data_IF_757676567479
#
_entry.id   IF_757676567479
#
_cell.length_a   1.000
_cell.length_b   1.000
_cell.length_c   1.000
_cell.angle_alpha   90.00
_cell.angle_beta   90.00
_cell.angle_gamma   90.00
#
_symmetry.space_group_name_H-M   'P 1'
#
loop_
_entity.id
_entity.type
_entity.pdbx_description
1 polymer ?
#
# COMPACT_ATOMS: atom_id res chain seq x y z
N UNK A 1 4.41 16.24 -5.05
CA UNK A 1 4.66 16.43 -6.90
C UNK A 1 6.00 16.76 -7.14
N UNK A 2 6.49 17.96 -6.24
CA UNK A 2 7.76 18.47 -6.76
C UNK A 2 8.99 17.97 -6.12
N UNK A 3 8.77 17.00 -4.62
CA UNK A 3 9.69 16.10 -4.69
C UNK A 3 9.58 14.69 -5.31
N UNK A 4 8.88 14.20 -6.07
CA UNK A 4 8.97 13.42 -6.49
C UNK A 4 9.72 13.53 -8.21
N UNK A 5 9.60 14.82 -8.64
CA UNK A 5 10.37 15.32 -9.28
C UNK A 5 11.85 15.36 -9.45
N UNK A 6 12.03 15.83 -8.74
CA UNK A 6 13.59 16.02 -7.50
C UNK A 6 14.09 14.76 -7.84
N UNK A 7 13.35 13.87 -7.13
CA UNK A 7 13.84 12.04 -7.04
C UNK A 7 14.05 11.55 -8.66
N UNK A 8 13.13 11.86 -9.72
CA UNK A 8 13.57 11.31 -10.75
C UNK A 8 15.12 12.03 -11.33
N UNK A 9 15.05 13.45 -10.89
CA UNK A 9 15.91 14.04 -11.62
C UNK A 9 17.46 13.99 -11.68
N UNK A 10 17.70 13.37 -9.95
CA UNK A 10 18.68 12.77 -9.01
C UNK A 10 19.43 11.64 -9.44
N UNK A 11 18.31 10.75 -10.34
CA UNK A 11 18.09 9.03 -9.91
C UNK A 11 18.67 8.81 -11.72
N UNK A 12 17.76 9.41 -12.35
CA UNK A 12 18.22 9.33 -14.09
C UNK A 12 20.36 9.11 -14.14
N UNK A 13 21.08 9.30 -13.36
CA UNK A 13 22.27 9.16 -14.42
C UNK A 13 22.87 8.22 -13.51
N UNK A 14 22.12 7.09 -12.79
CA UNK A 14 22.74 6.38 -11.45
C UNK A 14 22.11 5.11 -12.19
N UNK A 15 21.17 4.95 -13.29
CA UNK A 15 20.47 3.92 -13.30
C UNK A 15 20.91 2.99 -14.77
N UNK A 16 21.63 2.22 -14.37
CA UNK A 16 22.19 1.05 -15.01
C UNK A 16 20.68 -0.02 -15.99
N UNK A 17 20.80 -0.19 -16.90
CA UNK A 17 19.81 -1.16 -17.69
C UNK A 17 20.26 -2.23 -17.71
N UNK A 18 21.72 -2.56 -17.01
CA UNK A 18 22.08 -4.10 -16.88
C UNK A 18 21.41 -4.44 -15.79
N UNK A 19 20.93 -3.47 -14.82
CA UNK A 19 20.15 -4.07 -13.57
C UNK A 19 18.83 -4.18 -13.81
N UNK A 20 17.99 -3.33 -14.99
CA UNK A 20 16.56 -3.54 -14.82
C UNK A 20 16.41 -4.59 -15.76
N UNK A 21 17.52 -5.43 -16.21
CA UNK A 21 17.15 -6.59 -17.01
C UNK A 21 17.39 -7.98 -16.21
N UNK A 22 17.52 -7.47 -14.95
CA UNK A 22 18.31 -8.81 -14.37
C UNK A 22 16.16 -9.64 -13.75
N UNK A 23 16.71 -10.98 -13.83
CA UNK A 23 14.93 -11.92 -13.83
C UNK A 23 15.13 -11.87 -12.22
N UNK A 24 13.85 -11.83 -12.11
CA UNK A 24 13.51 -12.38 -10.71
C UNK A 24 13.99 -13.68 -10.47
N UNK A 25 14.52 -13.68 -9.00
CA UNK A 25 15.46 -15.35 -8.43
C UNK A 25 14.80 -16.25 -8.19
N UNK A 26 13.19 -16.03 -8.19
CA UNK A 26 12.40 -17.27 -8.14
C UNK A 26 10.77 -16.80 -8.35
N UNK A 27 9.95 -17.28 -9.32
CA UNK A 27 8.82 -17.51 -9.15
C UNK A 27 8.27 -17.28 -8.19
N UNK A 28 8.62 -17.89 -6.46
CA UNK A 28 8.36 -18.09 -5.27
C UNK A 28 8.18 -16.16 -4.74
N UNK A 29 9.70 -15.59 -5.00
CA UNK A 29 9.90 -14.01 -4.54
C UNK A 29 9.00 -13.23 -5.25
N UNK A 30 8.05 -13.83 -6.60
CA UNK A 30 6.99 -12.70 -7.15
C UNK A 30 6.03 -13.41 -6.67
N UNK A 31 5.55 -14.13 -6.14
CA UNK A 31 4.49 -14.87 -5.86
C UNK A 31 4.31 -14.55 -4.60
N UNK A 32 4.89 -14.57 -3.60
CA UNK A 32 5.12 -13.35 -1.99
C UNK A 32 5.32 -12.24 -2.34
N UNK A 33 5.29 -11.17 -3.23
CA UNK A 33 5.26 -9.81 -3.08
C UNK A 33 3.87 -9.76 -3.69
N UNK A 34 2.81 -10.63 -4.13
CA UNK A 34 1.59 -10.40 -4.39
C UNK A 34 0.93 -9.60 -3.26
N UNK A 35 0.77 -9.73 -1.86
CA UNK A 35 -0.08 -9.20 -0.84
C UNK A 35 0.41 -7.92 -0.67
N UNK A 36 2.18 -7.75 -1.03
CA UNK A 36 2.12 -6.32 -0.43
C UNK A 36 1.64 -5.47 -1.71
N UNK A 37 2.17 -6.02 -2.60
CA UNK A 37 1.70 -5.19 -4.18
C UNK A 37 0.18 -4.67 -3.92
N UNK A 38 -1.24 -5.55 -3.44
CA UNK A 38 -2.18 -5.48 -3.29
C UNK A 38 -2.44 -4.36 -1.80
N UNK A 39 -1.58 -3.86 -0.74
CA UNK A 39 -1.71 -3.13 0.25
C UNK A 39 -0.97 -1.56 -0.68
N UNK A 40 -0.66 -1.32 -1.82
CA UNK A 40 0.11 -0.15 -2.53
C UNK A 40 -1.53 0.15 -2.70
N UNK A 41 -2.32 -0.52 -3.08
CA UNK A 41 -4.16 -0.05 -3.97
C UNK A 41 -4.93 -0.01 -3.09
N UNK A 42 -4.88 -0.19 -1.91
CA UNK A 42 -6.04 0.32 -0.89
C UNK A 42 -6.88 1.11 -0.78
N UNK A 43 -7.13 1.52 -2.52
CA UNK A 43 -7.82 3.47 -2.15
C UNK A 43 -9.35 2.37 -2.15
N UNK A 44 -9.74 1.48 -1.63
CA UNK A 44 -11.40 0.73 -1.82
C UNK A 44 -12.20 1.46 -0.56
N UNK A 45 -10.77 1.84 0.86
CA UNK A 45 -11.59 2.75 2.41
C UNK A 45 -12.63 3.63 1.78
N UNK A 46 -12.09 4.52 1.14
CA UNK A 46 -12.44 5.90 0.71
C UNK A 46 -13.50 5.77 -0.38
N UNK A 47 -14.16 4.95 -1.30
CA UNK A 47 -15.13 4.73 -1.92
C UNK A 47 -15.92 5.44 -1.22
N UNK A 48 -16.41 4.83 -0.36
CA UNK A 48 -17.86 5.26 0.54
C UNK A 48 -17.77 6.73 0.67
N UNK A 49 -16.67 7.43 0.85
CA UNK A 49 -16.60 8.79 1.73
C UNK A 49 -16.42 9.69 0.42
N UNK A 50 -15.61 9.07 -1.05
CA UNK A 50 -15.63 9.61 -2.19
C UNK A 50 -17.02 9.71 -2.93
N UNK A 51 -17.77 8.81 -2.75
CA UNK A 51 -19.43 8.57 -2.96
C UNK A 51 -20.66 9.72 -2.18
N UNK A 52 -20.39 10.36 -0.99
CA UNK A 52 -21.33 11.38 -0.34
C UNK A 52 -20.01 12.62 -0.87
N UNK A 53 -18.99 12.78 -1.01
CA UNK A 53 -18.49 13.88 -1.74
C UNK A 53 -18.82 14.56 -3.15
N UNK A 54 -19.06 13.20 -3.93
CA UNK A 54 -19.52 13.56 -5.08
C UNK A 54 -21.03 13.38 -5.67
N UNK A 55 -21.65 13.27 -4.55
CA UNK A 55 -23.17 12.55 -4.69
C UNK A 55 -23.22 11.14 -5.81
N UNK A 56 -24.70 11.11 -6.21
CA UNK A 56 -25.05 9.92 -6.69
C UNK A 56 -25.04 10.21 -8.63
N UNK A 57 -23.41 10.36 -8.63
CA UNK A 57 -22.94 10.11 -10.15
C UNK A 57 -22.08 9.01 -10.17
N UNK A 58 -22.59 7.82 -10.64
CA UNK A 58 -21.67 6.83 -11.26
C UNK A 58 -20.61 6.91 -12.02
N UNK A 59 -21.22 7.74 -13.00
CA UNK A 59 -19.90 8.07 -14.20
C UNK A 59 -18.72 8.85 -13.78
N UNK A 60 -19.34 9.96 -13.02
CA UNK A 60 -17.82 10.64 -12.03
C UNK A 60 -17.50 10.00 -10.75
N UNK A 61 -17.92 9.19 -10.35
CA UNK A 61 -17.08 8.41 -9.07
C UNK A 61 -16.26 7.42 -9.94
N UNK A 62 -16.59 6.54 -11.29
CA UNK A 62 -15.79 5.82 -11.74
C UNK A 62 -14.42 6.49 -12.43
N UNK A 63 -14.71 7.40 -12.54
CA UNK A 63 -13.57 7.99 -13.72
C UNK A 63 -12.49 8.85 -12.45
N UNK A 64 -13.25 9.15 -11.08
CA UNK A 64 -12.32 9.78 -10.47
C UNK A 64 -11.77 8.77 -9.93
N UNK A 65 -12.01 7.14 -9.57
CA UNK A 65 -11.49 6.14 -9.37
C UNK A 65 -10.13 5.93 -10.03
N UNK A 66 -10.68 5.77 -11.49
CA UNK A 66 -10.05 5.23 -12.35
C UNK A 66 -8.61 6.07 -12.15
N UNK A 67 -8.82 7.78 -12.75
CA UNK A 67 -7.65 8.44 -12.72
C UNK A 67 -7.06 8.26 -11.06
N UNK A 68 -8.00 8.60 -10.36
CA UNK A 68 -7.00 8.21 -8.93
C UNK A 68 -6.13 7.12 -8.61
N UNK A 69 -6.29 5.98 -9.20
CA UNK A 69 -5.86 4.72 -9.14
C UNK A 69 -4.23 4.75 -10.03
N UNK A 70 -4.73 5.22 -11.49
CA UNK A 70 -3.73 5.41 -12.68
C UNK A 70 -2.59 5.78 -11.98
N UNK A 71 -3.20 7.19 -11.49
CA UNK A 71 -1.34 8.40 -11.27
C UNK A 71 -0.36 7.71 -10.31
N UNK A 72 -0.97 6.79 -8.77
CA UNK A 72 -0.16 6.25 -8.36
C UNK A 72 0.67 5.19 -8.97
N UNK A 73 -0.18 4.47 -9.97
CA UNK A 73 0.36 3.06 -10.45
C UNK A 73 1.65 3.94 -11.28
N UNK A 74 1.30 5.04 -12.38
CA UNK A 74 2.60 5.45 -12.78
C UNK A 74 3.78 6.01 -12.45
N UNK A 75 3.32 6.22 -10.90
CA UNK A 75 4.40 7.30 -9.88
C UNK A 75 5.06 5.63 -9.29
N UNK A 76 4.26 4.37 -9.65
CA UNK A 76 5.23 2.95 -8.93
C UNK A 76 5.79 2.65 -9.75
N UNK A 77 5.46 2.47 -11.23
CA UNK A 77 6.23 2.39 -12.39
C UNK A 77 7.69 3.10 -12.20
N UNK A 78 7.65 4.50 -12.34
CA UNK A 78 8.77 5.39 -12.45
C UNK A 78 9.43 5.20 -10.95
N UNK A 79 8.99 5.24 -9.96
CA UNK A 79 10.24 4.74 -8.67
C UNK A 79 10.48 3.46 -8.63
N UNK A 80 9.59 2.37 -9.43
CA UNK A 80 10.33 1.19 -9.13
C UNK A 80 11.48 1.06 -10.06
N UNK A 81 11.35 1.18 -11.29
CA UNK A 81 12.64 1.61 -11.96
C UNK A 81 13.65 2.50 -11.53
N UNK A 82 13.89 3.42 -11.25
CA UNK A 82 14.74 4.61 -10.62
C UNK A 82 15.25 3.48 -9.12
N UNK A 83 14.45 2.62 -8.63
CA UNK A 83 15.21 2.30 -7.39
C UNK A 83 15.66 0.97 -7.66
N UNK A 84 15.04 0.00 -8.33
CA UNK A 84 16.01 -0.93 -9.22
C UNK A 84 16.74 -1.09 -10.10
N UNK A 85 16.71 0.07 -10.69
CA UNK A 85 18.00 0.80 -11.89
C UNK A 85 19.54 1.12 -11.03
N UNK A 86 19.14 1.55 -9.64
CA UNK A 86 20.08 1.77 -9.08
C UNK A 86 20.98 0.82 -8.49
N UNK A 87 20.15 0.36 -6.96
CA UNK A 87 20.50 -0.95 -6.68
C UNK A 87 20.65 -2.06 -7.01
N UNK A 88 21.71 -2.80 -6.70
CA UNK A 88 22.00 -4.42 -7.41
C UNK A 88 21.10 -4.98 -5.95
N UNK A 89 20.51 -6.36 -6.55
CA UNK A 89 20.07 -7.11 -5.87
C UNK A 89 20.80 -8.05 -4.71
N UNK A 90 22.28 -8.42 -5.35
CA UNK A 90 23.10 -9.13 -4.26
C UNK A 90 24.17 -8.56 -4.32
N UNK A 91 25.07 -8.57 -3.27
CA UNK A 91 26.32 -8.34 -2.90
C UNK A 91 26.31 -7.10 -2.53
N UNK A 92 27.65 -6.50 -1.77
CA UNK A 92 27.89 -5.26 -0.80
C UNK A 92 27.26 -3.84 -1.45
N UNK A 93 25.95 -3.29 -0.31
CA UNK A 93 25.48 -2.75 -0.64
C UNK A 93 23.74 -2.96 -1.68
N UNK A 94 23.23 -3.81 -1.60
CA UNK A 94 22.42 -4.25 -2.60
C UNK A 94 20.86 -4.73 -1.65
N UNK A 95 19.77 -4.84 -2.58
CA UNK A 95 18.46 -5.12 -1.92
C UNK A 95 18.58 -6.60 -0.92
N UNK A 96 19.32 -7.64 -1.10
CA UNK A 96 19.78 -8.51 -0.17
C UNK A 96 19.86 -7.94 1.52
N UNK A 97 20.73 -6.90 1.28
CA UNK A 97 21.24 -6.37 2.51
C UNK A 97 20.15 -5.57 3.12
N UNK A 98 19.36 -4.78 2.20
CA UNK A 98 18.23 -3.97 2.38
C UNK A 98 17.21 -4.80 3.40
N UNK A 99 16.76 -5.89 2.66
CA UNK A 99 16.19 -7.63 3.46
C UNK A 99 16.58 -7.92 4.35
N UNK A 100 17.88 -7.74 4.79
CA UNK A 100 18.67 -8.60 5.89
C UNK A 100 18.65 -7.70 7.03
N UNK A 101 18.48 -6.36 6.78
CA UNK A 101 18.55 -5.25 8.19
C UNK A 101 17.15 -5.04 8.13
N UNK A 102 15.82 -5.31 7.54
CA UNK A 102 14.66 -5.37 8.26
C UNK A 102 13.79 -5.19 6.84
N UNK A 103 14.26 -4.99 5.76
CA UNK A 103 13.61 -4.34 4.59
C UNK A 103 12.43 -3.15 4.60
N UNK A 104 12.82 -2.04 5.32
CA UNK A 104 11.87 -0.95 5.25
C UNK A 104 12.63 0.02 4.64
N UNK A 105 11.77 0.99 4.29
CA UNK A 105 12.29 1.84 3.27
C UNK A 105 13.38 2.49 4.24
N UNK A 106 13.35 2.71 4.91
CA UNK A 106 14.74 3.12 5.75
C UNK A 106 16.13 2.67 5.62
N UNK A 107 16.12 1.34 5.40
CA UNK A 107 17.13 0.47 5.36
C UNK A 107 17.83 0.59 3.51
N UNK A 108 16.65 0.73 2.92
CA UNK A 108 16.81 0.71 1.12
C UNK A 108 17.76 2.34 0.84
N UNK A 109 16.88 3.34 1.74
CA UNK A 109 17.73 4.64 1.82
C UNK A 109 19.10 4.74 2.58
N UNK A 110 19.89 3.85 3.66
CA UNK A 110 21.02 3.34 3.87
C UNK A 110 21.80 2.83 2.77
N UNK A 111 21.47 1.58 2.39
CA UNK A 111 21.79 1.29 1.01
C UNK A 111 22.65 1.89 -0.15
N UNK A 112 21.31 2.98 -0.44
CA UNK A 112 21.30 4.04 -1.81
C UNK A 112 22.62 4.98 -1.37
N UNK A 113 22.56 5.50 -0.04
CA UNK A 113 23.83 6.39 0.48
C UNK A 113 25.30 5.42 0.34
N UNK A 114 25.55 4.61 1.08
CA UNK A 114 26.69 3.89 0.55
C UNK A 114 26.62 3.27 -0.81
N UNK A 115 25.65 2.63 -1.80
CA UNK A 115 25.93 3.13 -3.28
C UNK A 115 26.67 4.00 -4.00
N UNK A 116 25.69 4.90 -3.97
CA UNK A 116 26.39 6.39 -4.85
C UNK A 116 27.42 6.87 -4.19
N UNK A 117 27.64 6.75 -2.46
CA UNK A 117 29.18 8.03 -2.10
C UNK A 117 28.96 8.87 -2.65
N UNK A 118 27.23 10.00 -2.45
CA UNK A 118 27.20 10.94 -3.25
C UNK A 118 26.71 11.81 -1.48
N UNK A 119 26.62 12.78 -1.07
CA UNK A 119 26.29 13.63 0.02
C UNK A 119 24.98 14.19 -0.47
N UNK A 120 25.13 14.99 -1.79
CA UNK A 120 24.06 15.54 -2.40
C UNK A 120 22.84 14.67 -2.45
N UNK A 121 23.14 13.53 -3.35
CA UNK A 121 22.05 12.16 -3.32
C UNK A 121 21.18 12.07 -2.03
N UNK A 122 22.41 11.88 -0.77
CA UNK A 122 22.20 10.76 0.33
C UNK A 122 20.90 12.00 1.09
N UNK A 123 21.10 13.64 0.56
CA UNK A 123 20.11 14.64 1.05
C UNK A 123 19.14 14.75 0.50
N UNK A 124 19.50 14.37 -1.02
CA UNK A 124 17.93 14.70 -1.43
C UNK A 124 17.07 12.93 -1.23
N UNK A 125 17.48 12.13 -0.91
CA UNK A 125 16.50 10.50 -0.45
C UNK A 125 16.31 10.86 0.98
N UNK A 126 16.37 11.45 2.01
CA UNK A 126 16.65 11.78 3.29
C UNK A 126 15.37 13.10 3.06
N UNK A 127 15.33 13.80 2.24
CA UNK A 127 14.07 15.00 2.19
C UNK A 127 13.08 13.96 1.87
N UNK A 128 13.29 13.61 0.53
CA UNK A 128 12.27 13.27 -0.40
C UNK A 128 11.61 11.89 0.57
N UNK A 129 12.38 11.13 1.16
CA UNK A 129 11.85 9.90 1.74
C UNK A 129 10.86 10.60 3.53
N UNK A 130 11.66 10.76 4.15
CA UNK A 130 10.65 11.55 5.07
C UNK A 130 9.87 12.59 5.04
N UNK A 131 9.51 13.52 4.06
CA UNK A 131 8.29 13.51 3.71
C UNK A 131 7.32 12.96 3.16
N UNK A 132 7.98 12.00 2.35
CA UNK A 132 6.97 11.12 2.19
C UNK A 132 6.56 10.46 2.84
N UNK A 133 6.78 9.54 3.78
CA UNK A 133 6.64 8.69 4.83
C UNK A 133 5.54 9.54 5.94
N UNK A 134 6.27 10.91 6.48
CA UNK A 134 5.34 11.77 7.10
C UNK A 134 3.70 12.04 6.62
N UNK A 135 4.16 12.26 5.62
CA UNK A 135 2.52 12.89 4.93
C UNK A 135 1.84 11.26 4.54
N UNK A 136 2.17 10.67 4.07
CA UNK A 136 1.43 9.49 4.43
C UNK A 136 1.14 8.68 6.04
N UNK A 137 2.17 8.67 6.26
CA UNK A 137 1.86 9.03 7.95
C UNK A 137 0.51 9.32 8.75
N UNK A 138 0.37 10.46 7.89
CA UNK A 138 -0.52 11.74 8.70
C UNK A 138 -1.90 11.22 8.13
N UNK A 139 -1.60 10.68 6.53
CA UNK A 139 -3.23 10.40 5.93
C UNK A 139 -3.69 9.23 7.03
N UNK A 140 -2.86 8.25 6.97
CA UNK A 140 -3.67 6.99 7.56
C UNK A 140 -3.57 6.82 8.74
N UNK A 141 -3.23 7.60 10.06
CA UNK A 141 -3.50 7.83 11.23
C UNK A 141 -4.43 8.47 11.41
N UNK A 142 -4.98 9.65 10.33
CA UNK A 142 -6.30 10.52 10.39
C UNK A 142 -7.07 9.45 10.13
N UNK A 143 -7.10 9.03 9.22
CA UNK A 143 -8.19 8.37 8.80
C UNK A 143 -8.80 7.08 10.13
N UNK A 144 -7.60 6.48 10.41
CA UNK A 144 -7.23 4.79 11.13
C UNK A 144 -7.95 5.77 13.18
N UNK A 145 -7.88 7.47 13.34
CA UNK A 145 -8.25 8.05 14.09
C UNK A 145 -9.97 8.11 14.23
N UNK A 146 -10.39 8.63 12.96
CA UNK A 146 -11.47 8.96 12.76
C UNK A 146 -12.81 7.27 12.35
N UNK A 147 -11.68 6.56 12.27
CA UNK A 147 -12.44 4.95 11.90
C UNK A 147 -12.83 4.35 13.65
N UNK A 148 -11.57 4.23 14.25
CA UNK A 148 -11.63 4.13 15.73
C UNK A 148 -12.70 5.06 16.46
N UNK A 149 -12.59 6.28 16.15
CA UNK A 149 -13.99 6.93 17.00
C UNK A 149 -15.28 6.47 16.69
N UNK A 150 -15.27 6.14 15.59
CA UNK A 150 -16.54 6.22 14.88
C UNK A 150 -17.27 4.69 15.60
N UNK A 151 -16.16 3.73 15.42
CA UNK A 151 -16.54 2.32 14.97
C UNK A 151 -16.82 2.09 16.97
N UNK A 152 -15.87 3.16 17.84
CA UNK A 152 -16.45 2.96 19.29
C UNK A 152 -17.64 4.01 20.03
N UNK A 153 -17.80 4.66 18.60
CA UNK A 153 -18.78 5.90 19.28
C UNK A 153 -18.24 6.58 20.14
N UNK A 154 -16.96 6.67 20.41
CA UNK A 154 -16.63 7.71 20.97
C UNK A 154 -17.03 9.27 20.82
N UNK A 155 -17.96 9.77 21.76
CA UNK A 155 -18.22 11.17 21.28
C UNK A 155 -17.60 12.41 21.77
N UNK A 156 -18.29 13.07 20.69
CA UNK A 156 -17.04 14.33 20.37
C UNK A 156 -17.27 15.24 21.97
N UNK A 157 -17.99 15.25 22.89
CA UNK A 157 -17.90 15.54 23.71
C UNK A 157 -17.10 16.03 25.37
N UNK A 158 -16.36 15.01 25.03
CA UNK A 158 -15.41 14.73 26.39
C UNK A 158 -14.14 14.55 25.74
N UNK A 159 -13.18 15.75 25.87
CA UNK A 159 -11.76 15.18 25.65
C UNK A 159 -10.92 13.88 26.45
N UNK A 160 -11.51 13.38 27.30
CA UNK A 160 -11.17 11.59 27.63
C UNK A 160 -11.19 10.68 26.41
N UNK A 161 -12.30 11.06 25.32
CA UNK A 161 -12.91 10.32 24.25
C UNK A 161 -11.88 10.19 23.04
N UNK A 162 -11.32 11.86 22.94
CA UNK A 162 -10.06 12.20 21.92
C UNK A 162 -8.52 11.83 22.67
N UNK A 163 -8.85 11.57 23.67
CA UNK A 163 -7.13 11.20 24.51
C UNK A 163 -7.16 9.45 23.99
N UNK A 164 -7.88 8.54 24.23
CA UNK A 164 -8.42 7.30 24.59
C UNK A 164 -8.31 7.16 22.74
N UNK A 165 -8.84 7.24 22.15
CA UNK A 165 -8.44 7.36 20.63
C UNK A 165 -6.97 7.48 20.12
N UNK A 166 -6.64 8.54 20.53
CA UNK A 166 -5.46 8.83 20.07
C UNK A 166 -4.13 7.18 20.51
N UNK A 167 -4.59 7.28 21.19
CA UNK A 167 -3.59 6.07 22.64
C UNK A 167 -3.85 4.84 21.66
N UNK A 168 -5.43 4.49 21.42
CA UNK A 168 -5.42 2.89 20.69
C UNK A 168 -4.75 3.35 19.11
N UNK A 169 -4.82 4.55 18.40
CA UNK A 169 -4.48 4.54 16.62
C UNK A 169 -2.44 5.04 17.60
N UNK A 170 -2.32 5.21 18.14
CA UNK A 170 -0.66 5.67 17.68
C UNK A 170 -0.02 4.14 19.01
N UNK A 171 -0.58 3.95 19.69
CA UNK A 171 -0.01 2.98 20.86
C UNK A 171 -0.01 1.46 20.35
N UNK A 172 -0.63 0.92 19.79
CA UNK A 172 0.04 -0.58 19.36
C UNK A 172 0.67 -0.20 18.18
N UNK A 173 0.60 0.67 17.25
CA UNK A 173 1.83 0.30 16.59
C UNK A 173 3.21 0.84 16.86
N UNK A 174 3.19 1.57 17.61
CA UNK A 174 4.23 1.87 18.27
C UNK A 174 4.94 1.10 19.17
N UNK A 175 4.01 0.49 20.19
CA UNK A 175 4.58 -1.21 20.90
C UNK A 175 5.33 -1.69 19.81
N UNK A 176 4.54 -1.77 19.12
CA UNK A 176 4.91 -3.37 17.31
C UNK A 176 6.13 -2.69 17.34
N UNK A 177 6.59 -1.53 16.90
CA UNK A 177 7.94 -0.89 16.77
C UNK A 177 8.77 -1.12 17.04
N UNK A 178 8.93 -1.38 18.50
CA UNK A 178 9.82 -1.51 19.51
C UNK A 178 9.94 -2.83 19.51
N UNK A 179 8.51 -3.36 20.03
CA UNK A 179 9.05 -5.35 20.10
C UNK A 179 9.18 -5.88 18.93
N UNK A 180 9.10 -5.11 17.52
CA UNK A 180 9.97 -6.07 16.08
C UNK A 180 9.98 -5.20 15.19
N UNK A 181 11.48 -4.86 15.20
CA UNK A 181 12.30 -3.65 14.68
C UNK A 181 12.53 -4.45 13.26
N UNK A 182 12.19 -5.29 12.86
CA UNK A 182 12.41 -6.12 11.38
C UNK A 182 11.36 -6.93 11.06
N UNK A 183 9.77 -6.64 11.75
CA UNK A 183 8.68 -6.90 11.49
C UNK A 183 7.79 -5.95 10.38
N UNK A 184 8.66 -5.66 9.59
CA UNK A 184 7.80 -4.47 8.82
C UNK A 184 7.31 -5.00 7.50
N UNK A 185 8.23 -5.83 7.14
CA UNK A 185 7.85 -6.64 5.78
C UNK A 185 6.23 -7.66 6.34
N UNK A 186 6.74 -8.47 7.29
CA UNK A 186 5.42 -9.14 7.93
C UNK A 186 4.24 -8.52 8.19
N UNK A 187 4.40 -7.20 9.00
CA UNK A 187 3.48 -6.24 8.72
C UNK A 187 2.50 -5.70 7.53
N UNK A 188 3.45 -5.35 6.74
CA UNK A 188 2.54 -5.63 5.31
C UNK A 188 2.28 -6.94 4.47
N UNK A 189 2.37 -7.96 4.83
CA UNK A 189 1.97 -9.09 4.47
C UNK A 189 0.47 -9.00 4.95
N UNK A 190 0.85 -9.10 6.59
CA UNK A 190 -0.58 -9.20 7.30
C UNK A 190 -1.60 -8.15 6.74
N UNK A 191 -1.41 -7.12 6.28
CA UNK A 191 -2.14 -5.51 6.08
C UNK A 191 -2.86 -6.52 4.38
N UNK A 192 -1.86 -7.14 3.69
CA UNK A 192 -2.35 -7.70 2.81
C UNK A 192 -3.71 -8.56 2.73
N UNK A 193 -3.41 -9.41 3.68
CA UNK A 193 -5.04 -10.42 4.16
C UNK A 193 -5.89 -9.44 4.63
N UNK A 194 -5.57 -8.38 5.08
CA UNK A 194 -7.07 -7.69 5.62
C UNK A 194 -7.26 -6.79 4.57
N UNK A 195 -6.73 -6.31 3.35
CA UNK A 195 -7.13 -5.53 2.04
C UNK A 195 -7.76 -6.51 1.00
N UNK A 196 -7.26 -7.64 1.08
CA UNK A 196 -8.20 -8.69 0.53
C UNK A 196 -9.48 -9.68 0.82
N UNK A 197 -9.37 -9.06 2.08
CA UNK A 197 -11.02 -9.06 2.13
C UNK A 197 -11.71 -8.13 2.32
N UNK A 198 -10.79 -7.09 2.23
CA UNK A 198 -11.95 -5.72 2.27
C UNK A 198 -12.27 -5.49 0.14
N UNK A 199 -11.46 -6.33 -0.14
CA UNK A 199 -11.54 -6.60 -1.95
C UNK A 199 -12.94 -7.55 -2.22
N UNK A 200 -12.92 -8.80 -1.50
CA UNK A 200 -13.84 -9.49 -1.55
C UNK A 200 -15.54 -9.30 -0.94
N UNK A 201 -15.45 -8.21 -0.03
CA UNK A 201 -16.75 -7.45 0.66
C UNK A 201 -17.51 -6.88 -0.02
N UNK A 202 -17.08 -6.37 -0.90
CA UNK A 202 -18.08 -5.48 -1.70
C UNK A 202 -18.61 -6.30 -3.14
N UNK A 203 -18.07 -7.71 -3.67
CA UNK A 203 -18.00 -8.75 -4.20
C UNK A 203 -19.21 -9.20 -4.10
N UNK A 204 -19.46 -10.00 -2.56
CA UNK A 204 -20.36 -10.42 -2.14
C UNK A 204 -21.91 -9.47 -1.99
N UNK A 205 -21.64 -8.32 -1.54
CA UNK A 205 -22.49 -7.38 -1.41
C UNK A 205 -23.33 -7.43 -2.68
N UNK A 206 -22.09 -7.26 -3.94
CA UNK A 206 -23.10 -7.15 -5.15
C UNK A 206 -23.77 -8.50 -5.29
N UNK A 207 -22.93 -9.77 -5.11
CA UNK A 207 -23.85 -11.25 -5.40
C UNK A 207 -25.21 -10.96 -4.72
N UNK A 208 -25.13 -10.88 -3.46
CA UNK A 208 -26.55 -10.65 -2.70
C UNK A 208 -27.30 -9.84 -3.02
N UNK A 209 -27.11 -8.65 -3.98
CA UNK A 209 -28.06 -7.80 -4.13
C UNK A 209 -28.72 -7.99 -5.34
N UNK A 210 -27.69 -8.77 -6.39
CA UNK A 210 -28.48 -8.70 -7.76
C UNK A 210 -29.31 -10.25 -6.98
N UNK A 211 -29.01 -11.29 -6.00
CA UNK A 211 -30.47 -12.20 -5.57
C UNK A 211 -31.38 -12.26 -4.58
N UNK A 212 -31.37 -10.97 -4.48
CA UNK A 212 -32.34 -10.41 -3.53
C UNK A 212 -34.20 -9.67 -4.00
N UNK A 213 -34.27 -10.33 -4.02
CA UNK A 213 -36.03 -10.08 -4.67
C UNK A 213 -36.47 -8.76 -4.30
N UNK A 214 -35.90 -8.02 -2.93
CA UNK A 214 -36.35 -6.59 -2.10
C UNK A 214 -35.18 -5.86 -2.76
N UNK A 215 -34.17 -5.73 -3.28
CA UNK A 215 -33.51 -4.80 -3.49
C UNK A 215 -32.83 -5.16 -4.78
N UNK A 216 -33.78 -3.96 -5.30
CA UNK A 216 -33.44 -3.69 -6.84
C UNK A 216 -32.81 -2.25 -7.18
N UNK A 217 -31.61 -2.52 -7.70
CA UNK A 217 -30.67 -1.63 -8.17
C UNK A 217 -30.92 -1.28 -9.62
N UNK A 218 -30.56 0.08 -10.27
CA UNK A 218 -31.02 0.44 -11.33
C UNK A 218 -29.52 0.29 -12.20
N UNK A 219 -28.36 0.43 -11.56
CA UNK A 219 -27.17 0.62 -11.89
C UNK A 219 -26.97 -1.18 -11.99
N UNK A 220 -26.42 -1.62 -13.51
CA UNK A 220 -25.96 -2.92 -13.65
C UNK A 220 -24.47 -2.42 -14.40
N UNK A 221 -23.68 -3.26 -13.26
CA UNK A 221 -21.90 -3.05 -14.17
C UNK A 221 -21.85 -4.52 -15.29
N UNK A 222 -21.16 -3.51 -16.71
CA UNK A 222 -21.37 -4.72 -17.40
C UNK A 222 -20.00 -5.80 -17.42
N UNK A 223 -19.97 -6.88 -17.18
CA UNK A 223 -19.87 -8.35 -17.11
C UNK A 223 -19.80 -9.50 -16.09
N UNK A 224 -21.17 -9.19 -16.40
CA UNK A 224 -22.32 -10.48 -15.31
C UNK A 224 -21.99 -10.76 -14.32
N UNK A 225 -21.75 -11.88 -14.13
CA UNK A 225 -21.40 -13.00 -13.19
C UNK A 225 -19.83 -12.51 -12.78
N UNK A 226 -19.22 -12.66 -13.56
CA UNK A 226 -17.57 -12.88 -13.50
C UNK A 226 -17.15 -11.14 -12.43
N UNK A 227 -17.94 -10.54 -12.96
CA UNK A 227 -17.81 -8.96 -12.20
C UNK A 227 -17.71 -9.13 -10.59
N UNK A 228 -18.40 -10.36 -10.09
CA UNK A 228 -18.03 -10.78 -8.15
C UNK A 228 -17.30 -11.35 -8.01
N UNK A 229 -17.58 -12.24 -8.89
CA UNK A 229 -16.43 -14.19 -8.77
C UNK A 229 -15.11 -13.50 -8.94
N UNK A 230 -14.99 -13.23 -9.44
CA UNK A 230 -13.50 -12.44 -9.96
C UNK A 230 -12.54 -11.86 -8.57
N UNK A 231 -13.06 -10.74 -8.55
CA UNK A 231 -12.75 -10.35 -6.85
C UNK A 231 -12.82 -11.15 -5.73
N UNK A 232 -13.37 -11.93 -5.91
CA UNK A 232 -13.62 -12.89 -4.59
C UNK A 232 -11.83 -13.92 -4.88
N UNK A 233 -12.40 -14.68 -5.88
CA UNK A 233 -11.25 -15.60 -6.09
C UNK A 233 -9.63 -14.81 -5.93
N UNK A 234 -9.69 -13.55 -6.69
CA UNK A 234 -8.38 -12.78 -6.48
C UNK A 234 -8.19 -13.00 -4.92
N UNK A 235 -8.99 -12.28 -4.08
CA UNK A 235 -8.55 -12.34 -2.65
C UNK A 235 -8.54 -13.13 -1.52
N UNK A 236 -9.33 -14.45 -2.24
CA UNK A 236 -8.69 -15.49 -1.75
C UNK A 236 -7.60 -16.03 -2.42
N UNK A 237 -6.45 -15.88 -3.24
CA UNK A 237 -5.71 -16.72 -3.93
C UNK A 237 -4.64 -15.60 -2.99
N UNK A 238 -4.66 -14.30 -3.18
CA UNK A 238 -3.87 -13.26 -2.06
C UNK A 238 -3.84 -14.29 -0.60
N UNK A 239 -4.95 -14.19 -0.04
CA UNK A 239 -4.80 -14.82 1.35
C UNK A 239 -4.13 -16.07 1.35
N UNK A 240 -4.43 -17.22 0.56
CA UNK A 240 -3.63 -18.62 0.46
C UNK A 240 -1.73 -18.16 0.26
N UNK A 241 -1.62 -17.34 -0.56
CA UNK A 241 -0.13 -16.75 -0.85
C UNK A 241 0.46 -16.67 0.82
N UNK A 242 -0.12 -16.01 1.13
CA UNK A 242 0.20 -15.08 2.25
C UNK A 242 0.53 -16.17 3.52
N UNK A 243 -0.26 -16.67 3.21
CA UNK A 243 -0.42 -17.95 4.32
C UNK A 243 0.88 -19.01 4.40
N UNK A 244 0.76 -19.42 2.74
CA UNK A 244 1.67 -20.35 2.53
C UNK A 244 3.11 -19.69 2.58
N UNK A 245 2.90 -18.24 2.25
CA UNK A 245 4.51 -17.34 2.80
C UNK A 245 4.87 -17.94 4.08
N UNK A 246 3.88 -17.35 5.47
CA UNK A 246 4.26 -18.01 6.48
C UNK A 246 4.87 -19.47 7.07
N UNK A 247 4.27 -20.41 5.73
CA UNK A 247 4.59 -21.63 6.45
C UNK A 247 5.60 -22.27 5.63
N UNK A 248 6.14 -21.42 5.07
CA UNK A 248 7.42 -21.47 4.20
C UNK A 248 8.88 -20.99 4.83
N UNK A 249 8.97 -19.97 5.79
CA UNK A 249 9.65 -19.70 6.60
C UNK A 249 10.29 -20.02 7.57
#
# INVERSE_FOLDING_TARGET
>A
MYCFYFYIVFFTPYIKSSLLLLKPESVKTLLFSIPIIVVSFGSQIIVPSLRSYVGDNPKKLKNIVIIGSTIPLLIYLIWEIATIGVLPLTGPNSFSQVISNGGTVGDMVQAFQQYTNSKIISLGFNIFTNIAITTSFFGVTLSLFDFLKDAFKFNNKHSSGRIFTFILTYGPPFIFAIFYPKGFINALGYAGIAQSILIILPSIMIYKLRNSAQLKSPIRIPGGVFCYFAPIIFGLIVITIEILHKYSL
#
